data_IF_595834612026
#
_entry.id   IF_595834612026
#
_cell.length_a   1.000
_cell.length_b   1.000
_cell.length_c   1.000
_cell.angle_alpha   90.00
_cell.angle_beta   90.00
_cell.angle_gamma   90.00
#
_symmetry.space_group_name_H-M   'P 1'
#
loop_
_entity.id
_entity.type
_entity.pdbx_description
1 polymer ?
#
# COMPACT_ATOMS: atom_id res chain seq x y z
N UNK A 1 -6.37 5.61 5.11
CA UNK A 1 -5.45 5.92 4.23
C UNK A 1 -3.86 4.75 4.50
N UNK A 2 -3.82 4.19 5.90
CA UNK A 2 -2.28 3.65 6.13
C UNK A 2 -2.17 2.10 5.67
N UNK A 3 -2.85 2.29 4.72
CA UNK A 3 -3.13 1.00 4.22
C UNK A 3 -1.64 0.75 2.52
N UNK A 4 -2.02 1.92 2.21
CA UNK A 4 -0.60 1.85 1.15
C UNK A 4 0.55 1.65 1.66
N UNK A 5 0.82 2.68 2.87
CA UNK A 5 2.44 2.45 3.78
C UNK A 5 2.73 0.61 4.53
N UNK A 6 1.48 0.64 4.32
CA UNK A 6 1.49 -0.90 4.53
C UNK A 6 1.54 -2.20 3.75
N UNK A 7 1.37 -2.18 2.51
CA UNK A 7 1.69 -2.93 1.07
C UNK A 7 3.02 -2.74 0.99
N UNK A 8 3.39 -1.07 0.84
CA UNK A 8 5.06 -0.89 0.44
C UNK A 8 5.87 -1.85 1.58
N UNK A 9 5.99 -2.20 2.94
CA UNK A 9 6.79 -2.73 3.93
C UNK A 9 6.51 -4.20 4.26
N UNK A 10 5.26 -4.56 3.14
CA UNK A 10 4.81 -5.95 3.27
C UNK A 10 5.32 -6.76 2.60
N UNK A 11 5.78 -8.25 2.91
CA UNK A 11 6.27 -9.42 2.42
C UNK A 11 5.51 -10.21 1.36
N UNK A 12 4.25 -10.04 2.05
CA UNK A 12 3.37 -10.91 1.31
C UNK A 12 1.98 -9.75 -0.04
N UNK A 13 2.02 -10.59 -1.03
CA UNK A 13 0.97 -9.78 -2.10
C UNK A 13 -0.06 -11.18 -2.25
N UNK A 14 -1.98 -10.19 -2.34
CA UNK A 14 -2.50 -11.56 -2.98
C UNK A 14 -2.24 -11.54 -4.51
N UNK A 15 -1.12 -10.77 -5.00
CA UNK A 15 -1.62 -10.81 -6.09
C UNK A 15 0.12 -11.33 -6.74
N UNK A 16 -0.07 -12.00 -7.29
CA UNK A 16 1.52 -12.53 -8.13
C UNK A 16 2.00 -11.03 -8.96
N UNK A 17 3.12 -11.22 -8.48
CA UNK A 17 4.13 -9.69 -8.74
C UNK A 17 5.53 -10.95 -9.65
N UNK A 18 5.97 -10.28 -10.47
CA UNK A 18 7.37 -10.41 -11.13
C UNK A 18 8.57 -11.01 -10.19
N UNK A 19 8.62 -12.22 -10.26
CA UNK A 19 9.78 -12.86 -9.49
C UNK A 19 9.37 -13.45 -8.15
N UNK A 20 7.87 -13.21 -8.21
CA UNK A 20 7.14 -13.92 -6.86
C UNK A 20 7.10 -15.08 -6.87
N UNK A 21 7.64 -15.87 -5.58
CA UNK A 21 6.76 -17.50 -5.30
C UNK A 21 5.47 -17.52 -5.04
N UNK A 22 4.70 -18.56 -5.03
CA UNK A 22 3.54 -18.63 -4.17
C UNK A 22 4.08 -19.06 -2.81
N UNK A 23 3.00 -18.66 -1.57
CA UNK A 23 3.52 -18.80 -0.58
C UNK A 23 2.71 -20.49 0.28
N UNK A 24 3.99 -21.29 0.64
CA UNK A 24 2.92 -22.58 0.63
C UNK A 24 2.47 -22.29 2.55
N UNK A 25 1.38 -23.48 2.68
CA UNK A 25 0.78 -23.23 4.57
C UNK A 25 1.08 -25.11 4.35
N UNK A 26 1.57 -25.71 5.42
CA UNK A 26 1.77 -27.08 5.52
C UNK A 26 0.41 -27.14 6.06
N UNK A 27 -0.53 -28.26 6.08
CA UNK A 27 -1.73 -28.65 6.69
C UNK A 27 -1.77 -29.80 7.31
N UNK A 28 -1.96 -30.63 8.40
CA UNK A 28 -1.93 -31.91 9.11
C UNK A 28 -3.42 -32.24 8.28
N UNK A 29 -3.57 -33.46 7.70
CA UNK A 29 -4.83 -33.99 7.12
C UNK A 29 -4.91 -35.39 8.24
N UNK A 30 -6.24 -35.31 9.09
CA UNK A 30 -6.20 -36.39 10.14
C UNK A 30 -6.92 -37.54 9.09
N UNK A 31 -6.70 -38.56 9.63
CA UNK A 31 -6.87 -39.71 9.39
C UNK A 31 -8.41 -40.30 9.36
N UNK A 32 -9.14 -40.82 8.57
CA UNK A 32 -10.28 -40.66 8.35
C UNK A 32 -10.96 -42.12 8.90
N UNK A 33 -9.72 -42.74 8.94
CA UNK A 33 -10.28 -44.43 9.53
C UNK A 33 -8.88 -44.72 10.81
N UNK A 34 -9.15 -45.58 11.56
CA UNK A 34 -8.01 -46.33 12.74
C UNK A 34 -6.57 -47.33 12.29
N UNK A 35 -7.15 -47.21 10.82
CA UNK A 35 -6.17 -48.29 10.04
C UNK A 35 -4.69 -46.97 9.14
N UNK A 36 -5.38 -45.98 8.82
CA UNK A 36 -4.74 -44.71 8.04
C UNK A 36 -3.65 -43.74 8.50
N UNK A 37 -2.75 -43.27 8.44
CA UNK A 37 -1.76 -42.35 9.31
C UNK A 37 -2.31 -41.14 9.13
N UNK A 38 -1.94 -40.47 10.12
CA UNK A 38 -2.09 -38.61 9.51
C UNK A 38 -0.97 -38.56 8.77
N UNK A 39 -1.45 -37.88 7.31
CA UNK A 39 -0.41 -37.50 6.44
C UNK A 39 0.10 -35.16 6.36
N UNK A 40 0.71 -35.38 6.20
CA UNK A 40 1.57 -33.62 5.90
C UNK A 40 1.25 -33.38 4.49
N UNK A 41 0.53 -31.94 3.68
CA UNK A 41 0.58 -31.90 2.31
C UNK A 41 0.42 -29.90 2.35
N UNK A 42 1.49 -29.78 1.55
CA UNK A 42 1.56 -28.03 1.39
C UNK A 42 0.50 -28.33 0.49
N UNK A 43 -0.29 -26.75 0.32
CA UNK A 43 -1.27 -25.85 -0.08
C UNK A 43 -0.49 -24.84 -0.29
N UNK A 44 -1.07 -23.92 -1.33
CA UNK A 44 -0.60 -22.35 -1.79
C UNK A 44 -1.58 -21.50 -0.57
N UNK A 45 -1.13 -20.87 0.14
CA UNK A 45 -1.76 -19.80 0.90
C UNK A 45 -2.94 -19.21 0.10
N UNK A 46 -2.89 -18.97 -1.46
CA UNK A 46 -3.09 -17.88 -2.15
C UNK A 46 -2.40 -16.23 -2.05
N UNK A 47 -1.07 -16.30 -1.00
CA UNK A 47 -0.14 -15.10 -1.54
C UNK A 47 0.77 -15.06 -1.87
N UNK A 48 1.45 -14.36 -2.41
CA UNK A 48 2.65 -14.68 -3.22
C UNK A 48 4.08 -13.59 -2.46
N UNK A 49 5.10 -14.27 -2.28
CA UNK A 49 6.43 -13.14 -1.82
C UNK A 49 6.71 -12.30 -2.66
N UNK A 50 6.88 -11.11 -2.20
CA UNK A 50 7.12 -9.63 -2.14
C UNK A 50 8.25 -9.54 -1.80
N UNK A 51 8.89 -8.02 -2.38
CA UNK A 51 9.92 -7.59 -2.21
C UNK A 51 9.43 -6.53 -1.16
N UNK A 52 10.15 -6.81 0.13
CA UNK A 52 9.98 -4.95 1.34
C UNK A 52 10.50 -3.91 0.46
N UNK A 53 10.47 -3.05 0.62
CA UNK A 53 10.72 -1.65 0.28
C UNK A 53 10.63 -0.88 1.62
N UNK A 54 11.62 0.09 1.44
CA UNK A 54 11.57 0.79 3.02
C UNK A 54 10.25 2.05 2.25
N UNK A 55 9.83 2.62 3.64
CA UNK A 55 8.61 3.06 3.87
C UNK A 55 8.74 5.02 2.97
N UNK A 56 10.55 5.27 3.04
CA UNK A 56 10.66 6.44 2.98
C UNK A 56 11.06 6.61 1.39
N UNK A 57 10.65 5.65 0.43
CA UNK A 57 11.01 5.40 -0.58
C UNK A 57 9.81 5.98 -1.60
N UNK A 58 8.60 5.50 -0.83
CA UNK A 58 7.00 6.06 -1.13
C UNK A 58 6.99 7.20 -1.80
N UNK A 59 6.58 7.89 -2.74
CA UNK A 59 6.34 9.38 -3.07
C UNK A 59 4.87 9.36 -3.55
N UNK A 60 3.77 9.20 -2.09
CA UNK A 60 2.46 9.39 -2.95
C UNK A 60 2.38 11.06 -3.97
N UNK A 61 1.00 10.92 -5.21
CA UNK A 61 0.64 11.98 -6.00
C UNK A 61 -0.28 12.69 -5.11
N UNK A 62 -0.09 13.83 -5.15
CA UNK A 62 -1.39 15.06 -4.43
C UNK A 62 -1.77 15.59 -5.41
N UNK A 63 -2.88 15.43 -5.34
CA UNK A 63 -3.90 16.45 -6.52
C UNK A 63 -3.52 17.83 -5.88
N UNK A 64 -3.64 18.73 -7.56
CA UNK A 64 -3.69 20.21 -6.92
C UNK A 64 -5.15 20.63 -8.25
N UNK A 65 -5.67 20.27 -8.49
CA UNK A 65 -7.29 20.71 -9.34
C UNK A 65 -8.36 20.07 -8.96
N UNK A 66 -9.33 21.12 -9.94
CA UNK A 66 -10.42 20.46 -9.88
C UNK A 66 -10.85 19.32 -10.60
N UNK A 67 -11.32 18.17 -10.09
CA UNK A 67 -12.35 16.92 -11.05
C UNK A 67 -13.87 16.99 -11.02
N UNK A 68 -14.15 18.33 -11.28
CA UNK A 68 -15.80 18.27 -11.04
C UNK A 68 -16.06 18.85 -9.42
N UNK A 69 -15.25 18.60 -8.61
CA UNK A 69 -15.46 19.10 -7.35
C UNK A 69 -14.61 20.59 -7.01
N UNK A 70 -14.79 21.33 -6.05
CA UNK A 70 -13.99 21.82 -5.03
C UNK A 70 -12.54 21.13 -4.62
N UNK A 71 -11.52 21.76 -5.06
CA UNK A 71 -10.47 21.24 -4.53
C UNK A 71 -9.59 22.28 -4.36
N UNK A 72 -9.48 22.92 -2.99
CA UNK A 72 -8.92 24.48 -3.02
C UNK A 72 -7.62 24.26 -1.80
N UNK A 73 -7.01 25.34 -1.24
CA UNK A 73 -5.74 25.43 -0.31
C UNK A 73 -6.26 24.76 1.01
N UNK A 74 -7.51 24.05 1.24
CA UNK A 74 -7.90 23.74 2.53
C UNK A 74 -7.53 21.70 1.79
N UNK A 75 -8.19 21.33 0.95
CA UNK A 75 -7.94 20.37 0.63
C UNK A 75 -6.08 19.42 0.29
N UNK A 76 -5.84 20.18 -0.53
CA UNK A 76 -4.49 20.17 -0.70
C UNK A 76 -3.61 19.97 0.51
N UNK A 77 -3.99 21.08 1.74
CA UNK A 77 -3.13 21.12 2.83
C UNK A 77 -3.48 19.98 3.45
N UNK A 78 -4.83 19.58 3.59
CA UNK A 78 -5.33 18.39 3.99
C UNK A 78 -4.58 16.80 3.96
N UNK A 79 -4.33 17.26 2.67
CA UNK A 79 -3.48 15.73 2.07
C UNK A 79 -2.19 15.83 2.09
N UNK A 80 -1.29 16.53 2.04
CA UNK A 80 -0.32 16.84 2.84
C UNK A 80 -0.05 16.86 3.95
N UNK A 81 -0.77 16.82 5.28
CA UNK A 81 -0.59 16.60 6.17
C UNK A 81 -1.19 14.67 6.75
N UNK A 82 -2.46 14.56 5.79
CA UNK A 82 -2.50 13.26 5.82
C UNK A 82 -1.71 12.26 5.55
N UNK A 83 -0.22 12.86 4.73
CA UNK A 83 0.93 12.09 4.55
C UNK A 83 2.14 12.23 5.37
N UNK A 84 1.94 12.99 6.54
CA UNK A 84 2.62 13.19 7.40
C UNK A 84 2.11 12.15 8.37
N UNK A 85 0.49 12.01 8.58
CA UNK A 85 0.08 11.25 9.74
C UNK A 85 0.10 9.85 9.55
N UNK A 86 0.17 9.27 7.99
CA UNK A 86 0.82 8.27 8.05
C UNK A 86 2.45 7.47 8.35
N UNK A 87 2.99 8.64 8.66
CA UNK A 87 4.30 8.66 8.53
C UNK A 87 5.34 8.95 7.31
N UNK A 88 4.79 9.23 6.49
CA UNK A 88 5.22 9.13 5.46
C UNK A 88 6.17 11.14 5.08
N UNK A 89 7.32 11.47 4.70
CA UNK A 89 7.76 12.80 4.48
C UNK A 89 8.25 12.85 3.18
N UNK A 90 7.50 12.63 2.58
CA UNK A 90 7.96 12.92 0.99
C UNK A 90 6.45 12.78 -0.03
N UNK A 91 6.48 13.69 -0.31
CA UNK A 91 5.55 13.70 -1.51
C UNK A 91 5.58 14.46 -2.73
N UNK A 92 4.93 14.50 -3.78
CA UNK A 92 4.57 15.39 -5.33
C UNK A 92 3.58 16.06 -5.17
N UNK A 93 3.41 16.84 -5.98
CA UNK A 93 1.57 17.77 -6.60
C UNK A 93 2.04 17.46 -8.13
N UNK A 94 0.72 16.68 -8.45
CA UNK A 94 0.14 16.96 -9.92
C UNK A 94 -0.97 17.85 -10.51
N UNK A 95 -0.64 18.60 -11.11
CA UNK A 95 -1.79 19.44 -11.90
C UNK A 95 -1.66 19.40 -12.84
N UNK A 96 -2.19 18.81 -14.27
CA UNK A 96 -2.31 18.57 -15.35
C UNK A 96 -1.95 20.08 -16.31
N UNK A 97 -2.64 21.27 -15.64
CA UNK A 97 -2.70 22.34 -15.94
C UNK A 97 -1.41 23.08 -16.31
N UNK A 98 0.07 22.54 -14.96
CA UNK A 98 0.98 23.32 -14.10
C UNK A 98 0.53 23.80 -13.60
N UNK A 99 -0.47 24.24 -13.32
CA UNK A 99 -0.98 25.39 -12.43
C UNK A 99 -1.21 25.16 -10.81
N UNK A 100 -0.62 25.24 -9.91
CA UNK A 100 -0.44 25.28 -8.38
C UNK A 100 -0.93 25.93 -7.59
N UNK A 101 -1.28 25.54 -6.76
CA UNK A 101 -2.33 26.31 -5.63
C UNK A 101 -1.00 27.23 -4.21
N UNK A 102 -0.06 28.14 -4.71
CA UNK A 102 0.70 28.33 -3.58
C UNK A 102 0.31 28.72 -2.62
N UNK A 103 -1.00 28.98 -2.05
CA UNK A 103 -1.79 28.92 -0.29
C UNK A 103 -1.40 27.81 0.20
N UNK A 104 -1.85 26.67 -0.39
CA UNK A 104 -1.37 25.16 0.13
C UNK A 104 -0.01 25.05 0.62
N UNK A 105 1.03 25.66 0.06
CA UNK A 105 2.30 25.26 0.59
C UNK A 105 2.88 26.35 0.77
N UNK A 106 2.51 27.26 1.46
CA UNK A 106 3.36 28.61 2.28
C UNK A 106 2.91 28.02 3.66
N UNK A 107 3.53 28.57 4.43
CA UNK A 107 3.03 28.32 6.25
C UNK A 107 2.45 29.46 6.43
N UNK A 108 1.09 29.28 7.18
CA UNK A 108 0.27 30.11 7.90
C UNK A 108 1.50 31.17 8.14
N UNK A 109 1.27 32.05 7.80
CA UNK A 109 2.21 33.52 8.83
C UNK A 109 1.33 34.21 9.56
#
# INVERSE_FOLDING_TARGET
MGSAVRRTIASESPIEVFGSSPVMKTIVVPPTSSTTATTTKEVPTGNYTKEVYDKDKMRPWIQDFDYGGNYDVAEVRAQIQATYDVGLDSWMLWAPSNRYTRGALKNAE
#
